data_IF_751898703081
#
_entry.id   IF_751898703081
#
_cell.length_a   1.000
_cell.length_b   1.000
_cell.length_c   1.000
_cell.angle_alpha   90.00
_cell.angle_beta   90.00
_cell.angle_gamma   90.00
#
_symmetry.space_group_name_H-M   'P 1'
#
loop_
_entity.id
_entity.type
_entity.pdbx_description
1 polymer ?
#
# COMPACT_ATOMS: atom_id res chain seq x y z
N UNK A 1 -14.73 -4.89 26.85
CA UNK A 1 -14.11 -5.95 26.37
C UNK A 1 -12.65 -5.08 25.54
N UNK A 2 -11.51 -5.84 25.79
CA UNK A 2 -10.48 -5.62 25.16
C UNK A 2 -10.63 -5.81 23.48
N UNK A 3 -10.46 -4.35 22.61
CA UNK A 3 -10.55 -5.02 21.38
C UNK A 3 -9.26 -5.12 21.02
N UNK A 4 -9.17 -6.78 20.86
CA UNK A 4 -7.48 -7.17 20.37
C UNK A 4 -7.14 -6.52 18.62
N UNK A 5 -8.23 -6.72 18.20
CA UNK A 5 -7.97 -6.57 16.46
C UNK A 5 -7.80 -5.07 16.20
N UNK A 6 -8.50 -3.88 17.01
CA UNK A 6 -8.24 -2.12 17.00
C UNK A 6 -9.06 -1.82 15.57
N UNK A 7 -8.33 -1.49 14.86
CA UNK A 7 -9.72 -0.01 14.41
C UNK A 7 -9.65 -0.85 12.83
N UNK A 8 -8.66 -1.78 12.35
CA UNK A 8 -8.63 -2.39 11.44
C UNK A 8 -8.69 -4.15 10.97
N UNK A 9 -9.63 -4.85 12.07
CA UNK A 9 -9.80 -5.70 12.18
C UNK A 9 -10.03 -6.86 11.59
N UNK A 10 -9.99 -6.60 10.00
CA UNK A 10 -10.48 -7.16 8.89
C UNK A 10 -8.87 -7.33 7.88
N UNK A 11 -7.94 -6.26 8.20
CA UNK A 11 -6.96 -6.19 7.77
C UNK A 11 -6.02 -7.16 8.46
N UNK A 12 -6.33 -6.87 10.26
CA UNK A 12 -5.58 -8.08 10.97
C UNK A 12 -5.91 -9.37 10.80
N UNK A 13 -6.95 -10.01 10.51
CA UNK A 13 -7.28 -11.29 10.39
C UNK A 13 -6.71 -11.56 9.13
N UNK A 14 -6.66 -10.92 7.83
CA UNK A 14 -6.44 -10.85 6.62
C UNK A 14 -4.98 -11.41 7.38
N UNK A 15 -3.93 -10.26 7.94
CA UNK A 15 -2.38 -10.67 8.38
C UNK A 15 -2.22 -12.02 9.26
N UNK A 16 -2.99 -12.04 9.76
CA UNK A 16 -3.24 -13.71 10.47
C UNK A 16 -2.98 -14.85 10.44
N UNK A 17 -4.00 -14.88 8.96
CA UNK A 17 -4.14 -15.98 8.05
C UNK A 17 -2.55 -16.29 7.45
N UNK A 18 -2.41 -15.10 6.57
CA UNK A 18 -1.10 -15.25 5.32
C UNK A 18 -0.04 -15.64 6.72
N UNK A 19 0.59 -14.55 7.50
CA UNK A 19 1.78 -14.96 7.93
C UNK A 19 1.39 -16.11 9.19
N UNK A 20 0.64 -16.73 9.77
CA UNK A 20 0.69 -17.54 10.78
C UNK A 20 -0.33 -19.07 9.83
N UNK A 21 0.26 -19.15 8.64
CA UNK A 21 -1.07 -20.22 7.79
C UNK A 21 -1.63 -21.62 8.84
N UNK A 22 -0.39 -22.18 9.66
CA UNK A 22 -0.35 -23.63 10.65
C UNK A 22 -1.49 -23.45 11.61
N UNK A 23 -2.79 -22.55 11.59
CA UNK A 23 -3.82 -22.71 12.65
C UNK A 23 -5.02 -23.84 11.47
N UNK A 24 -4.25 -23.73 10.62
CA UNK A 24 -5.68 -24.17 9.50
C UNK A 24 -6.88 -22.93 8.85
N UNK A 25 -7.75 -23.72 8.97
CA UNK A 25 -8.86 -22.26 8.36
C UNK A 25 -9.60 -21.71 9.20
N UNK A 26 -9.23 -20.42 9.11
CA UNK A 26 -9.94 -19.50 9.88
C UNK A 26 -8.37 -18.81 10.85
N UNK A 27 -7.62 -19.37 10.51
CA UNK A 27 -6.20 -18.79 11.45
C UNK A 27 -5.94 -18.62 12.76
N UNK A 28 -5.24 -17.82 13.17
CA UNK A 28 -5.25 -17.72 14.51
C UNK A 28 -6.54 -17.31 15.73
N UNK A 29 -7.24 -16.64 14.47
CA UNK A 29 -8.76 -15.98 15.50
C UNK A 29 -9.42 -17.48 15.70
N UNK A 30 -9.39 -18.23 14.87
CA UNK A 30 -10.18 -19.67 15.19
C UNK A 30 -9.89 -20.28 16.16
N UNK A 31 -8.60 -20.44 15.89
CA UNK A 31 -7.67 -21.43 17.26
C UNK A 31 -8.14 -20.77 18.53
N UNK A 32 -8.19 -19.08 18.92
CA UNK A 32 -8.33 -18.17 20.27
C UNK A 32 -9.92 -18.58 20.06
N UNK A 33 -10.74 -18.61 19.23
CA UNK A 33 -12.26 -18.89 19.74
C UNK A 33 -12.29 -20.22 20.16
N UNK A 34 -11.42 -21.02 19.90
CA UNK A 34 -11.29 -22.45 20.09
C UNK A 34 -10.74 -22.65 21.69
N UNK A 35 -10.22 -22.02 22.23
CA UNK A 35 -9.24 -22.66 22.89
C UNK A 35 -7.79 -22.88 23.10
N UNK A 36 -7.42 -22.86 21.90
CA UNK A 36 -6.22 -23.67 21.42
C UNK A 36 -4.89 -22.95 21.85
N UNK A 37 -5.18 -21.31 21.21
CA UNK A 37 -3.86 -20.71 21.97
C UNK A 37 -4.42 -19.93 22.72
N UNK A 38 -3.62 -19.01 23.74
CA UNK A 38 -4.05 -18.04 24.56
C UNK A 38 -3.89 -16.36 24.23
N UNK A 39 -5.07 -15.75 24.93
CA UNK A 39 -5.45 -13.95 24.39
C UNK A 39 -3.75 -13.05 24.60
N UNK A 40 -3.10 -13.71 25.37
CA UNK A 40 -1.58 -13.45 25.45
C UNK A 40 -0.50 -13.54 23.87
N UNK A 41 -0.87 -15.10 23.42
CA UNK A 41 0.03 -15.17 21.91
C UNK A 41 -0.74 -14.59 20.92
N UNK A 42 -2.20 -14.47 20.92
CA UNK A 42 -2.87 -13.74 19.84
C UNK A 42 -2.47 -12.17 19.64
N UNK A 43 -2.48 -11.30 21.19
CA UNK A 43 -1.83 -10.25 21.27
C UNK A 43 -0.45 -10.15 20.77
N UNK A 44 0.30 -10.74 20.94
CA UNK A 44 1.98 -11.27 20.37
C UNK A 44 1.59 -10.85 18.81
N UNK A 45 0.92 -12.00 18.68
CA UNK A 45 0.89 -11.99 17.05
C UNK A 45 0.59 -11.01 16.25
N UNK A 46 -0.53 -10.45 16.94
CA UNK A 46 -0.94 -9.27 16.26
C UNK A 46 0.30 -8.24 16.05
N UNK A 47 0.68 -7.59 17.46
CA UNK A 47 1.81 -6.82 17.97
C UNK A 47 3.02 -7.37 17.49
N UNK A 48 3.35 -8.48 17.07
CA UNK A 48 4.92 -8.59 15.64
C UNK A 48 4.22 -8.91 14.14
N UNK A 49 3.19 -8.26 13.77
CA UNK A 49 2.65 -8.29 12.19
C UNK A 49 4.22 -7.63 11.49
N UNK A 50 4.40 -8.06 10.75
CA UNK A 50 5.60 -7.27 9.83
C UNK A 50 5.04 -5.83 9.66
N UNK A 51 5.73 -5.05 9.10
CA UNK A 51 5.51 -3.70 8.96
C UNK A 51 5.13 -3.58 7.20
N UNK A 52 5.23 -4.46 6.33
CA UNK A 52 4.35 -4.61 5.47
C UNK A 52 3.33 -5.16 5.69
N UNK A 53 2.73 -5.82 6.20
CA UNK A 53 1.40 -6.14 6.50
C UNK A 53 0.43 -5.20 6.05
N UNK A 54 -1.30 -6.00 5.89
CA UNK A 54 -1.77 -5.32 5.32
C UNK A 54 -2.51 -4.26 6.55
N UNK A 55 -2.55 -4.90 7.91
CA UNK A 55 -2.98 -3.57 8.54
C UNK A 55 -1.97 -2.17 9.12
N UNK A 56 -0.76 -2.55 8.87
CA UNK A 56 -0.08 -1.53 8.83
C UNK A 56 -0.10 -0.36 7.15
N UNK A 57 -0.71 -1.02 6.26
CA UNK A 57 -1.34 -0.66 5.03
C UNK A 57 -2.73 0.21 5.31
N UNK A 58 -2.98 -0.34 6.12
CA UNK A 58 -5.12 0.33 6.80
C UNK A 58 -4.48 1.23 7.68
N UNK A 59 -3.48 0.98 8.33
CA UNK A 59 -3.04 2.26 9.09
C UNK A 59 -2.33 3.49 8.52
N UNK A 60 -1.63 3.05 7.86
CA UNK A 60 -0.67 3.97 6.97
C UNK A 60 -1.17 5.24 6.11
N UNK A 61 -2.68 4.40 5.40
CA UNK A 61 -2.98 4.72 4.11
C UNK A 61 -2.58 4.28 3.09
N UNK A 62 -1.22 3.88 2.89
CA UNK A 62 -0.52 3.76 1.58
C UNK A 62 0.73 2.36 1.66
N UNK A 63 0.93 1.59 1.28
CA UNK A 63 1.70 0.57 1.14
C UNK A 63 3.10 0.84 1.29
N UNK A 64 3.62 2.35 0.77
CA UNK A 64 4.80 2.48 0.83
C UNK A 64 5.92 2.00 1.85
N UNK A 65 6.70 1.49 1.85
CA UNK A 65 7.97 1.10 2.99
C UNK A 65 9.08 2.32 2.60
N UNK A 66 9.78 1.82 3.87
CA UNK A 66 11.44 3.08 3.95
C UNK A 66 11.98 2.82 2.46
N UNK A 67 12.12 1.56 1.93
CA UNK A 67 12.93 1.37 0.48
C UNK A 67 11.92 2.22 -0.30
N UNK A 68 11.03 2.46 -0.56
CA UNK A 68 10.19 3.24 -1.55
C UNK A 68 10.35 4.40 -1.32
N UNK A 69 10.47 5.28 -0.31
CA UNK A 69 10.60 6.30 -0.03
C UNK A 69 12.38 6.55 -0.32
N UNK A 70 13.19 5.64 0.30
CA UNK A 70 14.84 6.00 -0.39
C UNK A 70 14.63 5.41 -1.46
N UNK A 71 14.00 5.07 -2.79
CA UNK A 71 14.27 4.98 -3.83
C UNK A 71 13.53 6.15 -4.94
N UNK A 72 12.81 6.51 -4.25
CA UNK A 72 11.88 7.99 -5.12
C UNK A 72 13.17 9.06 -4.60
N UNK A 73 14.02 9.15 -3.29
CA UNK A 73 14.60 10.14 -2.99
C UNK A 73 16.19 10.00 -3.91
N UNK A 74 16.30 8.60 -4.28
CA UNK A 74 17.61 7.90 -5.36
C UNK A 74 17.15 8.64 -6.57
N UNK A 75 15.81 8.41 -7.28
CA UNK A 75 15.56 8.81 -8.29
C UNK A 75 15.53 10.30 -8.27
N UNK A 76 15.07 11.12 -7.14
CA UNK A 76 14.79 12.51 -7.40
C UNK A 76 16.27 13.52 -7.07
N UNK A 77 17.44 13.06 -6.99
CA UNK A 77 19.09 13.12 -6.53
C UNK A 77 19.29 13.09 -7.90
N UNK A 78 19.35 11.54 -8.46
CA UNK A 78 19.59 11.66 -10.03
C UNK A 78 19.15 12.49 -10.83
N UNK A 79 17.78 12.85 -11.01
CA UNK A 79 17.75 13.20 -11.90
C UNK A 79 18.20 14.83 -11.65
N UNK A 80 17.74 15.40 -10.42
CA UNK A 80 18.57 16.84 -10.04
C UNK A 80 20.64 16.86 -10.67
N UNK A 81 21.35 15.80 -10.20
CA UNK A 81 22.62 15.39 -10.57
C UNK A 81 22.67 15.88 -12.26
N UNK A 82 21.63 14.84 -12.84
CA UNK A 82 21.96 15.01 -14.51
C UNK A 82 21.40 16.26 -15.19
N UNK A 83 20.39 17.31 -14.45
CA UNK A 83 20.05 18.77 -14.54
C UNK A 83 21.16 19.72 -14.47
N UNK A 84 21.79 19.22 -13.00
CA UNK A 84 22.62 20.11 -12.69
C UNK A 84 23.91 20.42 -13.95
N UNK A 85 24.33 19.12 -14.14
CA UNK A 85 25.56 18.40 -15.04
C UNK A 85 25.27 18.96 -16.19
N UNK A 86 24.15 18.87 -16.70
CA UNK A 86 23.93 19.36 -18.18
C UNK A 86 24.06 21.20 -18.20
N UNK A 87 23.18 21.70 -17.31
CA UNK A 87 23.33 22.96 -17.15
C UNK A 87 24.67 23.52 -16.87
N UNK A 88 25.84 23.05 -16.04
CA UNK A 88 27.18 23.33 -16.07
C UNK A 88 27.90 22.81 -17.09
N UNK A 89 27.78 21.93 -17.79
CA UNK A 89 28.49 21.57 -19.05
C UNK A 89 27.88 22.83 -20.53
N UNK A 90 26.84 23.27 -20.51
CA UNK A 90 25.84 23.84 -21.55
C UNK A 90 26.98 25.24 -21.91
N UNK A 91 26.62 25.22 -23.26
CA UNK A 91 27.53 26.55 -23.69
C UNK A 91 26.63 27.25 -23.22
N UNK A 92 26.77 28.67 -22.75
CA UNK A 92 25.82 30.13 -22.39
C UNK A 92 25.91 30.98 -23.11
N UNK A 93 26.28 31.09 -24.40
CA UNK A 93 25.92 31.81 -25.12
C UNK A 93 25.14 31.39 -26.18
N UNK A 94 24.73 29.80 -26.45
CA UNK A 94 23.94 29.13 -26.93
C UNK A 94 22.79 29.01 -26.12
N UNK A 95 22.39 29.01 -25.14
CA UNK A 95 21.08 28.54 -24.46
C UNK A 95 21.84 30.03 -22.88
N UNK A 96 21.15 31.11 -22.95
CA UNK A 96 21.35 31.88 -21.82
C UNK A 96 20.66 31.71 -20.43
N UNK A 97 19.66 31.00 -20.31
CA UNK A 97 18.66 30.26 -19.42
C UNK A 97 19.09 29.04 -19.04
N UNK A 98 19.30 28.62 -17.49
CA UNK A 98 19.59 27.26 -17.51
C UNK A 98 18.64 26.49 -17.68
N UNK A 99 18.47 25.22 -17.64
CA UNK A 99 17.51 23.95 -17.69
C UNK A 99 16.53 24.24 -16.05
N UNK A 100 15.52 24.30 -16.38
CA UNK A 100 14.50 24.18 -14.52
C UNK A 100 15.35 22.83 -14.25
N UNK A 101 15.37 23.36 -12.61
CA UNK A 101 15.45 21.80 -11.67
C UNK A 101 13.97 21.32 -11.94
N UNK A 102 14.24 19.77 -11.67
CA UNK A 102 13.06 18.54 -11.60
C UNK A 102 12.79 19.03 -9.89
N UNK A 103 11.62 19.06 -10.25
CA UNK A 103 10.63 18.98 -9.17
C UNK A 103 9.88 17.69 -8.20
N UNK A 104 10.46 17.04 -7.08
CA UNK A 104 10.42 15.93 -6.61
C UNK A 104 9.62 15.05 -7.04
N UNK A 105 9.72 14.15 -7.35
CA UNK A 105 8.59 12.62 -7.59
C UNK A 105 7.40 12.93 -6.50
N UNK A 106 6.52 12.38 -6.55
CA UNK A 106 5.48 12.22 -5.99
C UNK A 106 5.86 11.61 -4.89
N UNK A 107 5.01 11.52 -3.35
CA UNK A 107 5.37 10.30 -2.53
C UNK A 107 3.59 10.41 -1.50
N UNK A 108 3.21 9.38 -0.94
CA UNK A 108 2.02 9.47 0.24
C UNK A 108 2.38 10.75 1.16
N UNK A 109 1.13 11.32 1.08
CA UNK A 109 1.07 12.42 1.87
C UNK A 109 1.03 13.54 0.98
N UNK A 110 1.61 14.15 -0.53
CA UNK A 110 1.41 14.53 -1.41
C UNK A 110 0.08 14.66 -1.76
N UNK A 111 -0.14 15.80 -2.46
CA UNK A 111 -1.42 15.59 -3.06
C UNK A 111 -1.59 14.98 -3.83
N UNK A 112 -2.87 14.15 -4.34
CA UNK A 112 -2.17 12.77 -5.80
C UNK A 112 -1.82 13.83 -7.04
N UNK A 113 -1.02 13.49 -7.63
CA UNK A 113 -0.94 14.05 -9.12
C UNK A 113 -2.13 13.95 -9.42
N UNK A 114 -2.14 14.88 -10.57
CA UNK A 114 -3.81 14.85 -11.33
C UNK A 114 -4.07 13.37 -11.99
N UNK A 115 -4.17 12.21 -11.43
CA UNK A 115 -4.60 11.53 -11.82
C UNK A 115 -6.20 11.86 -11.48
N UNK A 116 -6.99 12.68 -13.04
CA UNK A 116 -8.32 12.65 -13.41
C UNK A 116 -8.92 12.17 -12.21
N UNK A 117 -9.92 12.48 -12.03
CA UNK A 117 -11.12 11.61 -11.62
C UNK A 117 -11.43 10.77 -12.24
N UNK A 118 -11.46 10.79 -13.80
CA UNK A 118 -12.20 9.65 -14.58
C UNK A 118 -10.65 8.73 -14.58
N UNK A 119 -9.69 8.62 -13.70
CA UNK A 119 -9.10 7.10 -13.62
C UNK A 119 -9.42 6.53 -12.53
N UNK A 120 -9.66 7.24 -11.25
CA UNK A 120 -10.63 6.70 -10.06
C UNK A 120 -12.01 6.31 -10.67
N UNK A 121 -12.78 6.68 -11.23
CA UNK A 121 -14.25 6.38 -11.55
C UNK A 121 -13.84 5.13 -12.70
N UNK A 122 -12.45 4.69 -13.73
CA UNK A 122 -12.70 3.27 -14.36
C UNK A 122 -12.05 2.64 -13.33
N UNK A 123 -11.36 2.98 -12.25
CA UNK A 123 -11.20 1.76 -11.22
C UNK A 123 -12.08 1.49 -10.77
N UNK A 124 -13.16 2.59 -9.93
CA UNK A 124 -14.22 2.03 -9.46
C UNK A 124 -15.24 1.46 -10.53
N UNK A 125 -14.89 1.29 -11.97
CA UNK A 125 -16.10 0.53 -12.83
C UNK A 125 -15.61 -0.54 -12.52
N UNK A 126 -14.16 -0.61 -13.25
CA UNK A 126 -13.87 -2.38 -12.85
C UNK A 126 -14.39 -3.38 -11.65
N UNK A 127 -13.78 -2.17 -10.39
CA UNK A 127 -14.40 -2.89 -9.40
C UNK A 127 -15.33 -3.32 -8.88
N UNK A 128 -16.59 -2.83 -9.77
CA UNK A 128 -18.23 -3.30 -9.96
C UNK A 128 -18.36 -4.21 -10.98
N UNK A 129 -17.45 -4.36 -12.21
CA UNK A 129 -17.73 -5.47 -12.86
C UNK A 129 -17.28 -6.56 -12.12
N UNK A 130 -16.16 -6.50 -11.88
CA UNK A 130 -14.91 -7.93 -11.14
C UNK A 130 -16.23 -8.31 -10.13
N UNK A 131 -16.96 -7.50 -9.23
CA UNK A 131 -17.74 -8.22 -8.27
C UNK A 131 -18.98 -8.47 -8.62
N UNK A 132 -19.68 -8.02 -10.09
CA UNK A 132 -20.80 -8.72 -10.56
C UNK A 132 -20.36 -10.17 -11.12
N UNK A 133 -19.36 -9.91 -11.91
CA UNK A 133 -18.78 -10.94 -12.15
C UNK A 133 -18.61 -11.83 -11.58
N UNK A 134 -18.38 -12.02 -10.22
CA UNK A 134 -17.71 -12.99 -8.72
C UNK A 134 -19.39 -13.24 -8.63
N UNK A 135 -20.48 -12.35 -8.47
CA UNK A 135 -21.77 -12.82 -8.01
C UNK A 135 -22.25 -13.58 -8.59
N UNK A 136 -22.53 -13.70 -10.48
CA UNK A 136 -23.21 -14.15 -11.32
C UNK A 136 -22.71 -15.96 -11.41
N UNK A 137 -21.14 -15.68 -10.86
CA UNK A 137 -20.35 -17.16 -10.53
C UNK A 137 -20.91 -18.10 -9.23
N UNK A 138 -21.16 -17.72 -8.21
CA UNK A 138 -22.08 -17.76 -6.87
C UNK A 138 -23.14 -18.20 -6.63
N UNK A 139 -23.98 -17.42 -7.96
CA UNK A 139 -25.38 -17.42 -7.65
C UNK A 139 -25.84 -18.39 -9.11
N UNK A 140 -25.96 -19.36 -8.84
CA UNK A 140 -26.56 -20.64 -10.21
C UNK A 140 -28.17 -19.98 -10.46
N UNK A 141 -28.51 -19.57 -11.13
CA UNK A 141 -30.24 -18.97 -11.74
C UNK A 141 -30.89 -17.87 -11.77
N UNK A 142 -30.10 -16.51 -11.62
CA UNK A 142 -30.64 -15.94 -12.26
C UNK A 142 -30.40 -15.10 -14.08
N UNK A 143 -30.53 -16.17 -14.82
CA UNK A 143 -30.57 -15.99 -16.49
C UNK A 143 -31.37 -17.10 -16.98
#
# INVERSE_FOLDING_TARGET
MLDVLGDNPEAVEADLIHHYPGYGRGGPLAAFWKGEITLRLLRVMVEQLPPNSATARAENGHDWQHADYATQDTVDLLALLVTQFANAHRDPKKYPNPMPLPEPGWRPGDPPPEDTAAAEEERRAKARDAYERLNSQLIPGKG
#
